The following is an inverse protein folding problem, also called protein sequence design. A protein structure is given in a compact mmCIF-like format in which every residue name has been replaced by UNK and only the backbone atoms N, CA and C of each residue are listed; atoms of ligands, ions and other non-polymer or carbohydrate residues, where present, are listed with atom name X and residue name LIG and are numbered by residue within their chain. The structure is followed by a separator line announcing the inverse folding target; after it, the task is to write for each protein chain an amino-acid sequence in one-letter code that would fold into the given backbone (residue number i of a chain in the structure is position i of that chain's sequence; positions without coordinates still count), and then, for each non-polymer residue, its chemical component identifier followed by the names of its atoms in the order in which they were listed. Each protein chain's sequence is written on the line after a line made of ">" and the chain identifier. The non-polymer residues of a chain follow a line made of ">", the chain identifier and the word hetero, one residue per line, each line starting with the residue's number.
data_IF_853056938210
#
_entry.id   IF_853056938210
#
_cell.length_a   1.000
_cell.length_b   1.000
_cell.length_c   1.000
_cell.angle_alpha   90.00
_cell.angle_beta   90.00
_cell.angle_gamma   90.00
#
_symmetry.space_group_name_H-M   'P 1'
#
loop_
_entity.id
_entity.type
_entity.pdbx_description
1 polymer ?
#
# COMPACT_ATOMS: atom_id res chain seq x y z
N UNK A 1 -16.57 -4.71 -17.69
CA UNK A 1 -15.58 -5.32 -18.06
C UNK A 1 -14.65 -5.28 -16.57
N UNK A 2 -14.48 -5.94 -15.64
CA UNK A 2 -13.69 -5.61 -14.41
C UNK A 2 -12.28 -5.99 -14.98
N UNK A 3 -11.44 -5.29 -14.44
CA UNK A 3 -10.10 -5.33 -14.98
C UNK A 3 -9.64 -6.52 -14.04
N UNK A 4 -8.41 -7.14 -14.57
CA UNK A 4 -7.72 -8.47 -14.30
C UNK A 4 -6.86 -8.03 -12.63
N UNK A 5 -5.99 -9.24 -12.10
CA UNK A 5 -5.32 -8.19 -11.16
C UNK A 5 -4.21 -7.66 -11.29
N UNK A 6 -3.13 -8.31 -12.13
CA UNK A 6 -2.05 -7.40 -12.87
C UNK A 6 -2.44 -6.31 -13.80
N UNK A 7 -3.68 -5.77 -14.63
CA UNK A 7 -4.13 -4.46 -14.98
C UNK A 7 -4.09 -3.82 -14.12
N UNK A 8 -4.51 -4.24 -12.65
CA UNK A 8 -5.46 -3.32 -11.28
C UNK A 8 -3.58 -2.60 -10.62
N UNK A 9 -2.71 -3.81 -10.53
CA UNK A 9 -1.48 -3.75 -10.21
C UNK A 9 -0.68 -2.73 -10.83
N UNK A 10 -1.06 -2.79 -12.48
CA UNK A 10 -0.02 -1.83 -13.06
C UNK A 10 -0.78 -0.49 -12.89
N UNK A 11 -1.76 -0.44 -12.74
CA UNK A 11 -2.11 1.20 -12.97
C UNK A 11 -2.13 1.46 -11.62
N UNK A 12 -2.11 0.82 -10.18
CA UNK A 12 -1.48 1.55 -9.07
C UNK A 12 0.01 1.85 -9.02
N UNK A 13 0.96 0.35 -9.58
CA UNK A 13 2.39 0.77 -9.39
C UNK A 13 2.67 2.44 -10.47
N UNK A 14 1.76 2.49 -12.02
CA UNK A 14 2.07 4.01 -12.11
C UNK A 14 1.75 5.14 -11.42
N UNK A 15 0.40 5.19 -10.69
CA UNK A 15 0.44 6.20 -9.55
C UNK A 15 1.78 6.51 -8.79
N UNK A 16 2.05 5.59 -7.83
CA UNK A 16 3.26 5.71 -7.14
C UNK A 16 4.22 6.14 -7.62
N UNK A 17 4.94 5.42 -9.15
CA UNK A 17 5.62 6.20 -9.61
C UNK A 17 5.58 7.44 -9.85
N UNK A 18 4.76 8.10 -10.64
CA UNK A 18 4.56 9.55 -10.29
C UNK A 18 4.54 10.91 -9.20
N UNK A 19 3.84 9.86 -8.24
CA UNK A 19 4.58 10.37 -6.58
C UNK A 19 5.33 10.49 -5.87
N UNK A 20 6.64 9.47 -6.68
CA UNK A 20 7.67 8.99 -5.69
C UNK A 20 8.86 9.92 -6.57
N UNK A 21 8.63 9.42 -7.97
CA UNK A 21 9.95 10.03 -8.71
C UNK A 21 10.99 10.50 -8.98
N UNK A 22 10.45 11.68 -7.56
CA UNK A 22 11.19 12.86 -7.59
C UNK A 22 11.78 13.05 -5.99
N UNK A 23 11.65 11.74 -5.49
CA UNK A 23 11.63 12.11 -4.24
C UNK A 23 12.98 11.63 -3.80
N UNK A 24 14.11 12.70 -3.30
CA UNK A 24 14.99 12.14 -2.26
C UNK A 24 15.34 11.77 -1.30
N UNK A 25 14.15 11.96 -0.67
CA UNK A 25 14.53 11.08 0.76
C UNK A 25 14.81 9.60 1.85
N UNK A 26 14.76 8.50 0.44
CA UNK A 26 14.84 7.72 0.63
C UNK A 26 13.77 6.65 0.59
N UNK A 27 12.34 7.47 0.27
CA UNK A 27 11.25 6.66 -0.18
C UNK A 27 10.89 6.45 -1.57
N UNK A 28 12.18 5.69 -2.09
CA UNK A 28 12.11 5.63 -3.60
C UNK A 28 11.33 4.33 -4.03
N UNK A 29 11.49 3.81 -5.14
CA UNK A 29 10.71 3.15 -5.83
C UNK A 29 11.39 1.70 -5.80
N UNK A 30 12.53 1.69 -5.70
CA UNK A 30 13.35 0.43 -4.99
C UNK A 30 12.85 -0.22 -3.76
N UNK A 31 12.75 0.76 -2.58
CA UNK A 31 12.08 0.17 -1.40
C UNK A 31 10.80 -0.14 -2.05
N UNK A 32 10.17 0.36 -2.49
CA UNK A 32 8.61 -0.13 -2.84
C UNK A 32 8.84 -1.30 -2.86
N UNK A 33 9.54 -2.03 -4.06
CA UNK A 33 9.57 -3.16 -5.15
C UNK A 33 10.26 -4.31 -4.20
N UNK A 34 10.81 -3.88 -3.54
CA UNK A 34 11.42 -4.90 -2.21
C UNK A 34 10.16 -4.53 -1.15
N UNK A 35 9.61 -4.43 -1.00
CA UNK A 35 8.05 -4.43 0.17
C UNK A 35 7.26 -5.20 -0.40
N UNK A 36 6.82 -4.81 -2.07
CA UNK A 36 6.02 -6.14 -2.57
C UNK A 36 6.64 -7.14 -2.86
N UNK A 37 8.04 -7.62 -2.98
CA UNK A 37 8.12 -8.77 -2.94
C UNK A 37 8.67 -9.36 -2.18
N UNK A 38 8.76 -8.78 -0.44
CA UNK A 38 8.72 -9.56 0.65
C UNK A 38 7.34 -9.87 0.87
N UNK A 39 6.32 -9.15 0.14
CA UNK A 39 4.76 -9.42 0.20
C UNK A 39 4.40 -10.94 -0.08
N UNK A 40 4.60 -10.87 -1.14
CA UNK A 40 4.69 -12.09 -2.32
C UNK A 40 4.87 -13.07 -1.62
N UNK A 41 6.52 -13.13 -0.88
CA UNK A 41 6.72 -14.27 -0.15
C UNK A 41 6.18 -14.79 0.92
N UNK A 42 5.47 -13.94 1.90
CA UNK A 42 4.73 -13.30 2.83
C UNK A 42 3.78 -14.50 2.55
N UNK A 43 2.96 -14.11 1.70
CA UNK A 43 1.21 -14.78 1.03
C UNK A 43 1.49 -16.02 0.68
N UNK A 44 2.92 -16.73 0.37
CA UNK A 44 3.19 -17.80 0.19
C UNK A 44 2.66 -19.21 1.36
N UNK A 45 2.67 -18.26 2.29
CA UNK A 45 2.74 -18.95 3.88
C UNK A 45 1.59 -18.28 4.68
N UNK A 46 1.11 -17.36 4.27
CA UNK A 46 0.21 -16.85 5.16
C UNK A 46 -0.94 -16.37 4.32
N UNK A 47 -2.17 -16.59 4.85
CA UNK A 47 -3.65 -17.02 3.79
C UNK A 47 -3.94 -15.32 4.18
N UNK A 48 -3.66 -14.30 3.51
CA UNK A 48 -4.11 -12.97 3.06
C UNK A 48 -4.56 -12.53 2.03
N UNK A 49 -4.70 -11.44 1.81
CA UNK A 49 -6.11 -10.85 -0.14
C UNK A 49 -4.72 -10.68 -0.60
N UNK A 50 -4.35 -11.02 -1.55
CA UNK A 50 -3.44 -10.61 -2.66
C UNK A 50 -3.42 -9.01 -3.28
N UNK A 51 -4.85 -9.29 -3.27
CA UNK A 51 -5.05 -7.74 -4.02
C UNK A 51 -4.82 -6.30 -3.13
N UNK A 52 -5.61 -6.73 -2.07
CA UNK A 52 -5.42 -6.01 -0.87
C UNK A 52 -3.87 -5.95 -0.48
N UNK A 53 -3.04 -6.93 0.00
CA UNK A 53 -1.93 -6.89 0.39
C UNK A 53 -0.73 -6.08 -0.54
N UNK A 54 -0.78 -6.46 -1.63
CA UNK A 54 0.31 -5.86 -2.52
C UNK A 54 -0.80 -4.15 -3.07
N UNK A 55 -1.59 -4.07 -3.34
CA UNK A 55 -2.31 -2.37 -3.53
C UNK A 55 -1.60 -1.93 -1.97
N UNK A 56 -1.64 -2.22 -0.82
CA UNK A 56 -1.21 -1.77 0.37
C UNK A 56 0.19 -1.48 0.33
N UNK A 57 0.80 -1.94 -0.32
CA UNK A 57 2.69 -2.00 -0.38
C UNK A 57 2.77 -1.13 -1.07
N UNK A 58 2.37 -0.90 -2.23
CA UNK A 58 2.88 -0.35 -3.11
C UNK A 58 2.65 0.90 -2.66
N UNK A 59 1.30 1.18 -1.71
CA UNK A 59 0.58 2.83 -1.50
C UNK A 59 1.14 3.56 -0.20
N UNK A 60 1.90 2.63 0.84
CA UNK A 60 1.81 2.62 2.52
C UNK A 60 2.99 4.24 2.37
N UNK A 61 3.76 4.39 1.33
CA UNK A 61 4.65 5.60 1.77
C UNK A 61 4.03 6.65 1.11
N UNK A 62 2.83 6.94 0.18
CA UNK A 62 1.96 7.70 -0.64
C UNK A 62 1.18 8.63 0.40
N UNK A 63 1.12 8.34 1.92
CA UNK A 63 0.57 9.40 2.86
C UNK A 63 2.11 9.62 3.96
N UNK A 64 2.86 9.60 3.63
CA UNK A 64 4.19 9.76 4.62
C UNK A 64 3.91 11.14 4.51
N UNK A 65 3.70 12.18 5.94
CA UNK A 65 3.82 13.10 6.39
C UNK A 65 5.35 13.92 5.36
N UNK A 66 5.92 13.18 5.70
CA UNK A 66 7.59 13.59 5.61
C UNK A 66 7.55 14.17 4.10
N UNK A 67 6.62 13.38 3.05
CA UNK A 67 7.03 13.88 1.14
C UNK A 67 5.80 14.70 1.21
N UNK A 68 4.26 14.74 1.71
CA UNK A 68 3.11 15.13 1.10
C UNK A 68 2.75 16.23 2.58
N UNK A 69 2.34 17.26 2.31
CA UNK A 69 1.83 18.28 3.65
C UNK A 69 0.66 17.79 4.14
N UNK A 70 -0.07 17.23 3.35
CA UNK A 70 -1.95 16.96 3.77
C UNK A 70 -2.36 15.58 3.56
N UNK A 71 -1.74 14.70 4.48
CA UNK A 71 -2.18 13.30 4.03
C UNK A 71 -3.84 13.17 3.87
N UNK A 72 -4.34 14.02 4.37
CA UNK A 72 -6.10 13.85 3.93
C UNK A 72 -5.97 14.22 2.50
N UNK A 73 -5.57 14.78 1.35
CA UNK A 73 -5.33 14.86 0.07
C UNK A 73 -5.34 13.63 -0.39
N UNK A 74 -3.89 13.40 0.28
CA UNK A 74 -3.29 12.28 -0.12
C UNK A 74 -4.32 10.97 -0.14
N UNK A 75 -4.73 10.97 0.61
CA UNK A 75 -5.67 10.08 0.86
C UNK A 75 -7.51 9.52 0.14
N UNK A 76 -7.33 11.04 -0.23
CA UNK A 76 -8.68 11.54 -1.14
C UNK A 76 -8.19 10.72 -2.71
N UNK A 77 -7.11 10.89 -2.95
CA UNK A 77 -6.48 11.26 -3.99
C UNK A 77 -6.81 9.34 -4.38
N UNK A 78 -5.56 8.96 -3.54
CA UNK A 78 -6.05 7.51 -3.44
C UNK A 78 -7.15 6.81 -3.39
N UNK A 79 -8.40 7.26 -2.78
CA UNK A 79 -8.93 7.02 -3.31
C UNK A 79 -9.86 7.26 -4.32
N UNK A 80 -10.01 8.16 -4.81
CA UNK A 80 -10.57 8.54 -6.58
C UNK A 80 -9.82 7.17 -7.37
N UNK A 81 -8.61 7.29 -6.94
CA UNK A 81 -7.77 6.16 -7.86
C UNK A 81 -8.43 4.78 -7.90
N UNK A 82 -8.18 4.30 -6.87
CA UNK A 82 -8.85 2.83 -6.83
C UNK A 82 -10.32 2.86 -6.41
N UNK A 83 -11.08 3.44 -7.03
CA UNK A 83 -12.75 3.76 -7.33
C UNK A 83 -12.72 3.65 -8.90
N UNK A 84 -11.88 4.45 -9.43
CA UNK A 84 -11.81 5.08 -11.25
C UNK A 84 -10.69 3.31 -11.89
N UNK A 85 -10.10 3.04 -10.88
CA UNK A 85 -9.35 0.89 -11.31
C UNK A 85 -10.85 0.28 -11.45
N UNK A 86 -11.54 0.31 -10.52
CA UNK A 86 -12.36 -0.60 -10.37
C UNK A 86 -12.36 -1.70 -9.25
N UNK A 87 -11.72 -1.12 -8.07
CA UNK A 87 -11.64 -1.82 -6.79
C UNK A 87 -13.15 -1.37 -6.32
N UNK A 88 -13.48 -2.61 -5.14
CA UNK A 88 -14.91 -2.12 -4.73
C UNK A 88 -14.76 -1.76 -3.53
N UNK A 89 -16.01 -0.89 -2.85
CA UNK A 89 -15.82 -0.20 -1.62
C UNK A 89 -14.84 -0.47 -0.34
N UNK A 90 -15.42 -2.01 -0.33
CA UNK A 90 -15.39 -2.54 0.85
C UNK A 90 -13.41 -2.72 0.87
N UNK A 91 -12.75 -2.84 -0.51
CA UNK A 91 -11.13 -3.36 -0.49
C UNK A 91 -11.03 -1.96 -0.54
N UNK A 92 -11.37 -0.90 -0.83
CA UNK A 92 -11.10 0.32 -0.77
C UNK A 92 -10.36 1.21 0.70
N UNK A 93 -11.64 0.59 1.20
CA UNK A 93 -11.59 1.23 2.76
C UNK A 93 -10.55 0.38 3.66
N UNK A 94 -10.45 -0.99 3.17
CA UNK A 94 -9.51 -1.63 3.57
C UNK A 94 -8.01 -1.78 3.79
N UNK A 95 -7.80 -1.08 2.10
CA UNK A 95 -6.25 -0.83 1.75
C UNK A 95 -6.64 0.82 2.50
N UNK A 96 -7.11 1.26 2.62
CA UNK A 96 -6.79 2.87 3.30
C UNK A 96 -6.40 2.88 5.07
N UNK A 97 -7.39 1.71 5.44
CA UNK A 97 -7.36 1.68 6.91
C UNK A 97 -5.69 0.94 7.12
N UNK A 98 -5.08 -0.19 6.36
CA UNK A 98 -3.84 -0.50 6.41
C UNK A 98 -2.71 0.57 5.83
N UNK A 99 -3.13 0.91 4.94
CA UNK A 99 -2.02 2.01 4.43
C UNK A 99 -1.65 3.69 5.84
N UNK A 100 -3.08 3.66 6.23
CA UNK A 100 -2.92 4.46 7.38
C UNK A 100 -2.26 3.98 9.05
N UNK A 101 -2.62 2.86 9.45
CA UNK A 101 -2.03 1.63 10.24
C UNK A 101 -0.26 2.22 10.46
N UNK A 102 -0.30 1.63 8.72
CA UNK A 102 1.20 1.13 8.90
C UNK A 102 2.33 2.39 8.61
N UNK A 103 1.51 4.02 8.38
CA UNK A 103 2.07 4.84 8.50
C UNK A 103 2.26 5.46 9.76
N UNK A 104 0.99 5.68 10.11
CA UNK A 104 1.22 6.59 11.45
C UNK A 104 1.06 5.40 12.53
N UNK A 105 0.67 4.62 13.01
CA UNK A 105 0.33 3.75 14.04
C UNK A 105 1.53 3.16 15.07
N UNK A 106 2.89 3.27 14.44
CA UNK A 106 3.75 2.69 14.68
C UNK A 106 4.23 2.26 16.04
N UNK A 107 4.37 0.89 16.14
CA UNK A 107 4.50 0.12 17.26
C UNK A 107 2.71 -0.27 17.89
N UNK A 108 2.23 0.25 17.15
CA UNK A 108 0.30 -0.36 17.79
C UNK A 108 -0.40 -1.20 17.04
N UNK A 109 0.28 -1.56 16.02
CA UNK A 109 -0.21 -2.43 15.24
C UNK A 109 -0.49 -4.01 15.74
N UNK A 110 0.16 -4.36 16.68
CA UNK A 110 0.01 -5.51 16.91
C UNK A 110 -1.34 -5.69 17.76
N UNK A 111 -2.31 -4.79 18.24
CA UNK A 111 -3.29 -4.43 18.95
C UNK A 111 -4.53 -4.85 17.77
N UNK A 112 -3.73 -4.87 16.46
CA UNK A 112 -5.04 -4.69 15.87
C UNK A 112 -4.98 -6.45 14.48
N UNK A 113 -5.98 -6.85 15.08
CA UNK A 113 -6.65 -8.44 14.26
C UNK A 113 -7.04 -8.30 12.90
N UNK A 114 -5.77 -8.04 11.76
CA UNK A 114 -6.13 -7.82 10.73
C UNK A 114 -4.85 -8.85 10.02
N UNK A 115 -4.92 -9.71 9.11
CA UNK A 115 -3.80 -10.29 8.71
C UNK A 115 -3.65 -9.88 7.56
N UNK A 116 -4.30 -9.08 6.62
CA UNK A 116 -3.47 -8.37 5.61
C UNK A 116 -2.66 -6.94 6.25
N UNK A 117 -3.27 -6.64 7.04
CA UNK A 117 -2.68 -5.32 7.34
C UNK A 117 -0.67 -5.91 8.16
N UNK A 118 -0.75 -7.13 9.11
CA UNK A 118 0.08 -7.58 9.31
C UNK A 118 1.12 -7.95 8.21
N UNK A 119 0.37 -8.72 7.31
CA UNK A 119 1.84 -8.81 6.45
C UNK A 119 2.10 -7.82 5.48
N UNK A 120 1.92 -6.56 5.13
CA UNK A 120 1.95 -4.96 4.73
C UNK A 120 3.00 -4.64 5.96
N UNK A 121 2.99 -4.72 7.22
CA UNK A 121 3.56 -4.18 7.70
C UNK A 121 4.85 -5.13 8.42
N UNK A 122 4.66 -6.56 8.10
CA UNK A 122 5.94 -7.43 7.98
C UNK A 122 6.97 -7.17 6.61
N UNK A 123 6.27 -7.01 5.80
CA UNK A 123 6.84 -6.86 4.24
C UNK A 123 7.74 -5.70 4.69
N UNK A 124 7.29 -4.66 4.95
CA UNK A 124 7.98 -3.23 5.06
C UNK A 124 9.10 -3.35 5.95
N UNK A 125 8.60 -3.98 7.11
CA UNK A 125 10.07 -4.20 8.16
C UNK A 125 11.40 -5.00 7.92
N UNK A 126 10.86 -5.96 7.00
CA UNK A 126 11.71 -6.78 6.09
C UNK A 126 12.88 -6.08 5.60
N UNK A 127 12.59 -4.96 4.68
CA UNK A 127 13.25 -4.48 4.13
C UNK A 127 14.32 -3.10 4.82
N UNK A 128 14.04 -3.15 6.41
CA UNK A 128 14.72 -2.21 7.23
C UNK A 128 15.76 -2.60 7.19
#
# INVERSE_FOLDING_TARGET
>A
MEKSFGKKIDLVNKFVYEELKNDYSGHDISHINRVVNNAYKILKKEKGNILIVITSCYLHDCIDEKLFADPSTQISKIRDLLNNIGYKNDEIEEIIYIIEHVSFSKGNIEMVDNINLKIVRDADRLDA
#
